data_IF_580397184891
#
_entry.id   IF_580397184891
#
_cell.length_a   1.000
_cell.length_b   1.000
_cell.length_c   1.000
_cell.angle_alpha   90.00
_cell.angle_beta   90.00
_cell.angle_gamma   90.00
#
_symmetry.space_group_name_H-M   'P 1'
#
loop_
_entity.id
_entity.type
_entity.pdbx_description
1 polymer ?
#
# COMPACT_ATOMS: atom_id res chain seq x y z
N UNK A 1 -22.89 -20.22 -17.26
CA UNK A 1 -22.29 -19.58 -16.07
C UNK A 1 -21.73 -18.46 -16.46
N UNK A 2 -22.94 -17.50 -16.27
CA UNK A 2 -21.81 -15.86 -16.10
C UNK A 2 -21.26 -15.47 -14.79
N UNK A 3 -20.15 -15.15 -15.84
CA UNK A 3 -19.04 -15.06 -14.28
C UNK A 3 -19.30 -13.84 -13.44
N UNK A 4 -19.54 -13.85 -12.10
CA UNK A 4 -19.90 -12.62 -11.57
C UNK A 4 -18.74 -11.57 -11.71
N UNK A 5 -18.81 -10.37 -12.22
CA UNK A 5 -18.21 -9.17 -12.14
C UNK A 5 -17.85 -8.77 -10.82
N UNK A 6 -18.69 -8.90 -10.03
CA UNK A 6 -18.29 -8.37 -8.49
C UNK A 6 -18.63 -9.55 -7.99
N UNK A 7 -17.78 -9.07 -6.64
CA UNK A 7 -17.39 -9.72 -5.46
C UNK A 7 -17.53 -9.56 -4.27
N UNK A 8 -18.80 -9.48 -3.52
CA UNK A 8 -18.81 -9.01 -2.14
C UNK A 8 -18.04 -9.49 -0.74
N UNK A 9 -17.37 -9.04 -0.24
CA UNK A 9 -16.33 -9.64 1.01
C UNK A 9 -16.88 -8.90 2.35
N UNK A 10 -17.64 -9.64 3.16
CA UNK A 10 -17.97 -9.04 4.42
C UNK A 10 -16.52 -9.18 5.60
N UNK A 11 -15.97 -8.18 5.87
CA UNK A 11 -14.41 -7.99 6.72
C UNK A 11 -15.32 -7.51 7.83
N UNK A 12 -14.88 -8.56 9.06
CA UNK A 12 -14.76 -7.81 10.48
C UNK A 12 -14.96 -6.38 10.59
N UNK A 13 -13.88 -5.88 10.61
CA UNK A 13 -12.88 -4.39 10.97
C UNK A 13 -13.67 -3.32 9.62
N UNK A 14 -13.28 -3.90 8.50
CA UNK A 14 -13.67 -2.89 7.44
C UNK A 14 -14.98 -2.67 6.82
N UNK A 15 -15.87 -3.70 7.19
CA UNK A 15 -16.93 -3.86 6.47
C UNK A 15 -17.25 -4.09 5.02
N UNK A 16 -17.75 -3.77 4.29
CA UNK A 16 -18.24 -4.29 3.00
C UNK A 16 -17.32 -3.82 2.15
N UNK A 17 -16.94 -4.95 1.39
CA UNK A 17 -15.37 -4.83 0.66
C UNK A 17 -15.90 -5.53 -0.78
N UNK A 18 -15.78 -5.20 -1.64
CA UNK A 18 -16.23 -4.84 -3.29
C UNK A 18 -15.21 -5.58 -4.02
N UNK A 19 -14.83 -6.51 -4.91
CA UNK A 19 -14.29 -6.68 -5.88
C UNK A 19 -14.19 -7.16 -7.38
N UNK A 20 -14.41 -5.91 -8.35
CA UNK A 20 -14.98 -5.96 -9.45
C UNK A 20 -13.74 -6.73 -10.38
N UNK A 21 -14.35 -7.32 -11.18
CA UNK A 21 -13.01 -7.63 -12.50
C UNK A 21 -13.40 -6.73 -13.58
N UNK A 22 -12.32 -6.43 -14.19
CA UNK A 22 -12.15 -5.14 -15.43
C UNK A 22 -10.86 -5.67 -16.36
N UNK A 23 -11.20 -6.22 -17.56
CA UNK A 23 -10.64 -7.01 -18.09
C UNK A 23 -9.72 -7.67 -17.81
N UNK A 24 -8.46 -7.87 -17.33
CA UNK A 24 -6.96 -8.72 -16.48
C UNK A 24 -7.10 -8.08 -15.52
N UNK A 25 -7.77 -7.12 -14.84
CA UNK A 25 -7.06 -6.69 -13.39
C UNK A 25 -8.55 -6.80 -12.38
N UNK A 26 -8.23 -6.88 -11.41
CA UNK A 26 -9.01 -7.73 -10.39
C UNK A 26 -9.15 -5.88 -9.45
N UNK A 27 -10.23 -5.31 -9.36
CA UNK A 27 -10.30 -4.22 -8.69
C UNK A 27 -11.25 -4.04 -7.36
N UNK A 28 -9.83 -3.58 -6.49
CA UNK A 28 -10.56 -3.46 -5.19
C UNK A 28 -11.05 -2.27 -4.58
N UNK A 29 -11.95 -2.17 -4.35
CA UNK A 29 -12.70 -0.82 -3.42
C UNK A 29 -12.57 -1.06 -1.84
N UNK A 30 -11.87 0.07 -1.32
CA UNK A 30 -11.87 0.31 -0.13
C UNK A 30 -11.92 1.43 0.56
N UNK A 31 -11.74 1.41 1.56
CA UNK A 31 -11.99 2.91 2.72
C UNK A 31 -10.87 3.91 2.32
N UNK A 32 -10.74 4.76 2.01
CA UNK A 32 -9.60 5.87 2.22
C UNK A 32 -9.52 6.10 3.91
N UNK A 33 -7.94 6.05 4.19
CA UNK A 33 -7.71 5.90 4.90
C UNK A 33 -7.03 7.34 5.16
N UNK A 34 -7.03 7.98 6.42
CA UNK A 34 -7.36 9.51 7.09
C UNK A 34 -5.53 9.42 7.73
N UNK A 35 -4.76 10.55 6.80
CA UNK A 35 -3.65 10.81 7.53
C UNK A 35 -3.62 11.95 8.52
N UNK A 36 -2.29 11.86 9.45
CA UNK A 36 -2.01 12.68 10.37
C UNK A 36 -0.48 12.94 10.66
N UNK A 37 -0.38 14.66 10.55
CA UNK A 37 1.07 14.49 11.14
C UNK A 37 1.77 13.64 11.94
N UNK A 38 3.34 12.72 12.11
CA UNK A 38 3.49 12.17 12.92
C UNK A 38 5.24 13.10 12.60
N UNK A 39 5.22 12.76 13.91
CA UNK A 39 6.68 13.44 14.84
C UNK A 39 7.39 12.32 15.26
N UNK A 40 7.28 11.61 14.79
CA UNK A 40 8.40 10.26 15.07
C UNK A 40 9.90 9.88 13.90
N UNK A 41 10.41 11.25 14.01
CA UNK A 41 11.36 11.45 12.95
C UNK A 41 12.82 10.70 13.30
N UNK A 42 13.25 10.78 14.37
CA UNK A 42 14.44 10.47 15.04
C UNK A 42 13.91 8.83 15.09
N UNK A 43 13.09 8.16 15.39
CA UNK A 43 12.79 7.16 14.99
C UNK A 43 12.87 6.13 14.04
N UNK A 44 12.33 6.79 13.10
CA UNK A 44 12.68 6.62 11.70
C UNK A 44 13.51 6.82 11.59
N UNK A 45 14.27 7.82 11.44
CA UNK A 45 15.54 7.66 10.74
C UNK A 45 16.27 6.47 11.01
N UNK A 46 16.54 6.38 12.67
CA UNK A 46 17.02 5.16 13.18
C UNK A 46 16.65 4.10 12.43
N UNK A 47 15.16 4.11 12.49
CA UNK A 47 14.91 2.40 11.37
C UNK A 47 15.74 2.70 9.98
N UNK A 48 15.53 3.55 8.97
CA UNK A 48 15.61 3.75 7.91
C UNK A 48 17.10 3.88 7.39
N UNK A 49 18.05 4.57 8.68
CA UNK A 49 19.43 5.09 8.06
C UNK A 49 19.11 6.44 7.10
N UNK A 50 18.11 6.85 6.87
CA UNK A 50 17.95 8.07 5.85
C UNK A 50 16.82 8.94 6.47
N UNK A 51 16.49 10.41 6.46
CA UNK A 51 15.34 11.27 7.27
C UNK A 51 14.30 11.36 6.29
N UNK A 52 12.75 11.14 6.53
CA UNK A 52 11.78 11.04 5.77
C UNK A 52 11.91 12.69 5.49
N UNK A 53 11.27 13.32 4.30
CA UNK A 53 11.20 14.52 3.79
C UNK A 53 9.59 14.79 4.62
N UNK A 54 8.86 13.62 4.82
CA UNK A 54 7.49 14.19 5.03
C UNK A 54 7.07 12.89 6.00
N UNK A 55 6.09 13.22 7.25
CA UNK A 55 6.16 11.58 7.83
C UNK A 55 4.44 12.39 8.52
N UNK A 56 3.67 11.12 8.27
CA UNK A 56 2.48 10.79 8.41
C UNK A 56 1.86 9.41 9.26
N UNK A 57 1.00 9.39 10.02
CA UNK A 57 0.59 8.41 10.77
C UNK A 57 -0.95 7.95 9.98
N UNK A 58 -1.35 6.94 9.42
CA UNK A 58 -2.33 6.54 9.22
C UNK A 58 -3.20 5.50 10.17
N UNK A 59 -4.02 5.28 10.14
CA UNK A 59 -4.87 4.11 10.91
C UNK A 59 -4.34 3.54 11.55
N UNK A 60 -3.47 2.40 10.78
CA UNK A 60 -2.69 1.03 10.35
C UNK A 60 -1.38 1.51 10.51
N UNK A 61 -0.23 1.84 9.89
CA UNK A 61 0.81 2.14 9.62
C UNK A 61 0.85 3.85 9.08
N UNK A 62 2.60 3.55 9.77
CA UNK A 62 3.15 5.03 9.22
C UNK A 62 3.85 5.09 7.61
N UNK A 63 3.46 6.03 7.40
CA UNK A 63 4.13 6.97 6.24
C UNK A 63 5.09 7.54 6.16
N UNK A 64 6.10 7.45 5.55
CA UNK A 64 7.57 8.11 5.25
C UNK A 64 7.84 8.36 3.73
N UNK A 65 7.36 9.29 3.76
CA UNK A 65 8.03 10.18 1.93
C UNK A 65 9.41 10.19 2.16
N UNK A 66 10.16 9.78 1.21
CA UNK A 66 11.72 9.47 0.53
C UNK A 66 11.72 11.10 -0.24
N UNK A 67 12.92 11.17 -0.36
CA UNK A 67 13.40 12.50 -2.15
C UNK A 67 13.39 11.80 -2.85
N UNK A 68 13.39 10.73 -3.15
CA UNK A 68 13.12 10.36 -4.50
C UNK A 68 13.10 8.28 -4.47
N UNK A 69 13.15 8.13 -5.64
CA UNK A 69 12.97 6.86 -5.85
C UNK A 69 14.12 5.61 -5.87
N UNK A 70 15.12 5.86 -5.96
CA UNK A 70 16.42 5.56 -5.55
C UNK A 70 16.84 5.37 -4.19
N UNK A 71 16.22 6.07 -3.63
CA UNK A 71 16.11 6.14 -1.98
C UNK A 71 15.03 4.84 -1.46
N UNK A 72 14.48 4.96 -2.15
CA UNK A 72 13.27 3.63 -1.76
C UNK A 72 13.74 2.35 -2.16
N UNK A 73 14.11 2.39 -3.25
CA UNK A 73 14.40 0.94 -4.12
C UNK A 73 15.58 0.61 -3.13
N UNK A 74 17.11 1.28 -2.49
CA UNK A 74 17.86 0.84 -1.93
C UNK A 74 17.92 0.58 -0.22
N UNK A 75 16.83 1.26 0.03
CA UNK A 75 16.60 0.99 1.83
C UNK A 75 16.83 -0.50 2.01
N UNK A 76 17.65 -0.40 3.25
CA UNK A 76 17.56 -1.28 3.75
C UNK A 76 17.30 -1.46 5.82
N UNK A 77 15.83 -1.20 5.94
CA UNK A 77 15.38 -1.20 7.36
C UNK A 77 15.77 -2.23 8.21
N UNK A 78 16.34 -1.33 9.42
CA UNK A 78 16.27 -2.29 10.87
C UNK A 78 15.36 -2.82 10.96
N UNK A 79 14.81 -3.87 11.10
CA UNK A 79 13.68 -4.66 11.14
C UNK A 79 13.44 -4.97 12.54
N UNK A 80 14.58 -5.05 13.69
CA UNK A 80 14.65 -5.09 14.97
C UNK A 80 13.94 -4.06 15.56
N UNK A 81 14.43 -2.86 15.17
CA UNK A 81 13.86 -1.50 15.57
C UNK A 81 12.65 -1.32 14.88
N UNK A 82 12.20 -1.79 13.65
CA UNK A 82 10.74 -1.06 13.18
C UNK A 82 9.80 -2.20 13.95
N UNK A 83 9.95 -3.22 14.96
CA UNK A 83 9.25 -3.98 15.52
C UNK A 83 9.15 -3.46 16.87
N UNK A 84 9.96 -2.30 17.36
CA UNK A 84 9.20 -1.65 18.61
C UNK A 84 8.39 -0.10 18.15
N UNK A 85 8.13 0.12 16.88
CA UNK A 85 7.03 1.06 16.48
C UNK A 85 5.54 0.31 16.69
N UNK A 86 4.73 1.26 17.42
CA UNK A 86 3.62 1.28 17.97
C UNK A 86 2.38 1.06 17.13
N UNK A 87 3.12 0.28 15.73
CA UNK A 87 2.11 0.62 14.41
C UNK A 87 2.13 -1.25 14.03
N UNK A 88 1.14 -1.08 12.86
CA UNK A 88 1.14 -2.42 12.12
C UNK A 88 2.47 -2.66 11.10
N UNK A 89 2.89 -1.51 10.48
CA UNK A 89 4.39 -1.35 9.81
C UNK A 89 4.60 0.19 9.06
N UNK A 90 5.43 0.04 8.27
CA UNK A 90 5.93 1.44 7.68
C UNK A 90 6.15 0.97 6.39
N UNK A 91 5.13 2.07 5.39
CA UNK A 91 5.02 2.25 4.20
C UNK A 91 5.93 3.50 3.73
N UNK A 92 7.35 3.01 2.84
CA UNK A 92 7.68 4.34 2.63
C UNK A 92 7.41 4.45 0.70
N UNK A 93 7.57 5.84 0.71
CA UNK A 93 7.22 6.10 -0.46
C UNK A 93 7.64 7.45 -0.86
N UNK A 94 7.84 7.30 -2.73
CA UNK A 94 8.86 8.81 -3.09
C UNK A 94 7.85 8.72 -4.41
N UNK A 95 8.17 9.61 -5.34
CA UNK A 95 7.83 10.35 -6.93
C UNK A 95 7.82 8.71 -7.23
N UNK A 96 7.61 8.45 -8.46
CA UNK A 96 8.39 7.47 -9.44
C UNK A 96 8.71 8.32 -10.64
N UNK A 97 9.70 7.68 -11.57
CA UNK A 97 10.59 8.19 -12.58
C UNK A 97 9.69 7.69 -13.29
N UNK A 98 9.08 6.25 -13.78
CA UNK A 98 8.19 6.04 -15.16
C UNK A 98 6.94 5.90 -14.34
N UNK A 99 6.56 6.39 -12.90
CA UNK A 99 5.35 6.01 -13.15
C UNK A 99 4.53 7.23 -11.87
N UNK A 100 3.68 7.53 -11.30
CA UNK A 100 2.83 8.88 -10.20
C UNK A 100 3.60 8.77 -9.35
N UNK A 101 3.83 7.40 -8.98
CA UNK A 101 5.10 6.76 -7.06
C UNK A 101 5.13 5.33 -6.80
N UNK A 102 6.25 5.26 -6.49
CA UNK A 102 6.62 4.29 -5.82
C UNK A 102 6.83 4.00 -4.30
N UNK A 103 6.46 2.81 -3.88
CA UNK A 103 6.85 2.73 -2.64
C UNK A 103 7.31 1.11 -2.14
N UNK A 104 7.68 0.90 -0.99
CA UNK A 104 8.00 -0.50 0.22
C UNK A 104 6.97 -0.65 1.29
N UNK A 105 6.92 -1.41 1.29
CA UNK A 105 6.02 -2.06 2.88
C UNK A 105 6.60 -3.06 3.62
N UNK A 106 7.11 -2.41 4.58
CA UNK A 106 7.23 -3.56 6.00
C UNK A 106 6.63 -3.42 7.05
N UNK A 107 6.03 -4.82 7.61
CA UNK A 107 5.41 -4.93 8.40
C UNK A 107 6.14 -6.08 9.29
N UNK A 108 7.33 -6.17 9.85
CA UNK A 108 8.07 -7.14 10.72
C UNK A 108 7.27 -7.70 12.07
N UNK A 109 6.52 -6.75 12.24
CA UNK A 109 5.53 -6.91 13.67
C UNK A 109 4.35 -8.34 13.41
N UNK A 110 4.03 -8.07 12.27
CA UNK A 110 2.83 -9.56 12.07
C UNK A 110 3.99 -10.49 11.59
N UNK A 111 5.23 -10.84 11.29
CA UNK A 111 6.34 -11.67 11.26
C UNK A 111 6.20 -11.69 9.45
N UNK A 112 6.13 -11.01 8.56
CA UNK A 112 6.59 -10.15 7.01
C UNK A 112 7.57 -9.31 7.50
N UNK A 113 8.49 -9.26 7.07
CA UNK A 113 9.67 -8.41 6.73
C UNK A 113 9.31 -7.38 5.91
N UNK A 114 8.89 -7.63 4.45
CA UNK A 114 8.82 -6.88 3.67
C UNK A 114 7.66 -7.58 2.75
N UNK A 115 6.48 -7.04 2.92
CA UNK A 115 5.21 -7.53 2.02
C UNK A 115 5.41 -7.40 0.24
N UNK A 116 5.15 -8.57 -0.95
CA UNK A 116 5.64 -8.01 -2.15
C UNK A 116 4.48 -6.93 -2.58
N UNK A 117 3.15 -6.97 -2.79
CA UNK A 117 2.58 -6.03 -2.89
C UNK A 117 1.37 -6.14 -2.36
N UNK A 118 1.14 -4.49 -1.67
CA UNK A 118 -0.02 -4.56 -0.31
C UNK A 118 -0.86 -3.72 -0.66
N UNK A 119 -2.30 -4.19 -1.04
CA UNK A 119 -3.39 -3.52 -1.21
C UNK A 119 -3.77 -2.24 -0.20
N UNK A 120 -3.58 -2.80 0.71
CA UNK A 120 -4.17 -2.00 2.19
C UNK A 120 -3.24 -0.80 2.40
N UNK A 121 -1.99 -0.93 1.41
CA UNK A 121 -1.25 0.56 1.79
C UNK A 121 -1.53 1.42 0.94
N UNK A 122 -2.14 0.90 -0.09
CA UNK A 122 -2.14 2.29 -1.28
C UNK A 122 -3.91 2.69 -0.77
N UNK A 123 -4.47 2.59 0.52
CA UNK A 123 -5.49 3.06 0.81
C UNK A 123 -4.86 4.17 1.82
N UNK A 124 -3.72 4.32 1.98
CA UNK A 124 -3.15 5.39 2.60
C UNK A 124 -2.36 6.08 1.43
N UNK A 125 -1.30 5.60 0.69
CA UNK A 125 -0.43 5.96 -0.31
C UNK A 125 -1.51 7.13 -1.42
N UNK A 126 -2.62 6.52 -2.17
CA UNK A 126 -3.56 6.99 -3.05
C UNK A 126 -4.26 8.33 -2.78
N UNK A 127 -4.93 8.74 -1.88
CA UNK A 127 -5.45 9.80 -1.14
C UNK A 127 -3.69 10.51 -0.81
N UNK A 128 -2.63 10.54 -0.61
CA UNK A 128 -1.76 10.97 -0.29
C UNK A 128 -1.27 11.92 -1.99
N UNK A 129 -1.06 10.71 -2.84
CA UNK A 129 -0.11 11.13 -3.85
C UNK A 129 -1.40 11.94 -4.70
N UNK A 130 -2.62 11.62 -4.89
CA UNK A 130 -3.88 12.09 -5.64
C UNK A 130 -3.81 13.93 -5.20
N UNK A 131 -3.63 14.35 -3.53
CA UNK A 131 -3.52 15.48 -3.66
C UNK A 131 -1.95 15.89 -3.80
N UNK A 132 -1.10 15.28 -3.10
CA UNK A 132 0.31 15.38 -4.12
C UNK A 132 0.14 16.04 -5.55
N UNK A 133 0.04 15.49 -6.41
CA UNK A 133 0.22 15.55 -8.09
C UNK A 133 -1.28 16.53 -8.74
N UNK A 134 -2.30 16.36 -7.45
CA UNK A 134 -3.53 17.11 -8.27
C UNK A 134 -4.62 16.28 -9.03
N UNK A 135 -4.26 14.78 -9.05
CA UNK A 135 -4.62 13.98 -10.10
C UNK A 135 -5.33 12.38 -9.17
N UNK A 136 -6.86 12.07 -9.86
CA UNK A 136 -7.15 11.00 -8.89
C UNK A 136 -7.05 9.86 -9.07
N UNK A 137 -6.16 9.60 -10.43
CA UNK A 137 -6.18 7.99 -11.57
C UNK A 137 -4.39 8.01 -11.26
N UNK A 138 -4.31 7.35 -10.55
CA UNK A 138 -2.29 7.13 -10.39
C UNK A 138 -1.66 5.70 -10.97
N UNK A 139 -0.61 5.65 -10.95
CA UNK A 139 0.09 4.20 -11.47
C UNK A 139 1.28 4.29 -10.85
N UNK A 140 1.05 3.23 -9.82
CA UNK A 140 2.19 2.92 -9.08
C UNK A 140 3.08 1.37 -8.96
N UNK A 141 3.85 1.61 -8.42
CA UNK A 141 4.65 0.34 -8.48
C UNK A 141 5.34 0.54 -6.99
N UNK A 142 5.46 -1.13 -6.48
CA UNK A 142 5.57 -1.53 -5.30
C UNK A 142 6.99 -1.61 -5.35
N UNK A 143 8.33 -1.57 -4.91
CA UNK A 143 9.52 -2.21 -5.40
C UNK A 143 10.30 -3.01 -4.67
N UNK A 144 9.53 -3.92 -3.97
CA UNK A 144 9.96 -5.19 -3.06
C UNK A 144 10.74 -6.18 -4.04
N UNK A 145 11.76 -6.79 -3.54
CA UNK A 145 12.05 -8.00 -4.24
C UNK A 145 11.43 -8.84 -6.02
N UNK A 146 10.20 -9.39 -5.18
CA UNK A 146 9.29 -9.43 -6.32
C UNK A 146 8.69 -8.08 -7.47
N UNK A 147 8.16 -7.51 -6.86
CA UNK A 147 7.34 -6.26 -7.40
C UNK A 147 6.09 -6.23 -8.00
N UNK A 148 5.48 -5.36 -7.69
CA UNK A 148 3.93 -5.10 -8.52
C UNK A 148 3.79 -3.94 -8.73
N UNK A 149 2.95 -3.95 -10.35
CA UNK A 149 2.33 -2.96 -10.46
C UNK A 149 0.98 -2.78 -10.18
N UNK A 150 0.07 -1.51 -9.89
CA UNK A 150 -0.98 -1.09 -9.18
C UNK A 150 -1.42 0.57 -9.87
N UNK A 151 -3.08 -0.15 -10.30
CA UNK A 151 -3.66 1.38 -10.57
C UNK A 151 -4.55 1.35 -9.44
N UNK A 152 -4.45 2.97 -9.29
CA UNK A 152 -5.34 3.72 -7.78
C UNK A 152 -6.27 4.44 -8.64
N UNK A 153 -7.51 4.78 -7.77
CA UNK A 153 -8.32 5.89 -8.02
C UNK A 153 -8.74 6.43 -6.82
N UNK A 154 -8.70 7.29 -6.45
CA UNK A 154 -9.38 8.05 -5.39
C UNK A 154 -10.65 8.54 -5.70
N UNK A 155 -11.69 7.97 -4.82
CA UNK A 155 -13.20 8.27 -5.47
C UNK A 155 -13.97 8.60 -4.26
N UNK A 156 -14.26 9.81 -3.61
CA UNK A 156 -14.49 10.39 -2.68
C UNK A 156 -13.45 9.57 -1.31
N UNK A 157 -14.83 9.21 -0.37
CA UNK A 157 -13.99 8.28 0.74
C UNK A 157 -13.68 6.86 0.06
N UNK A 158 -13.53 6.42 -0.75
CA UNK A 158 -13.26 5.04 -1.21
C UNK A 158 -11.80 5.13 -1.97
N UNK A 159 -11.24 4.16 -1.93
CA UNK A 159 -9.79 3.87 -2.85
C UNK A 159 -9.93 2.73 -3.79
N UNK A 160 -10.36 2.77 -5.08
CA UNK A 160 -10.01 1.92 -6.09
C UNK A 160 -8.92 1.51 -6.55
N UNK A 161 -8.47 -0.02 -6.27
CA UNK A 161 -7.26 -0.53 -6.27
C UNK A 161 -7.17 -1.73 -7.46
N UNK A 162 -6.58 -1.59 -8.27
CA UNK A 162 -6.32 -2.43 -9.35
C UNK A 162 -5.15 -3.11 -9.41
N UNK A 163 -5.15 -4.09 -9.90
CA UNK A 163 -4.06 -5.36 -10.28
C UNK A 163 -4.14 -6.44 -10.46
N UNK A 164 -3.05 -7.18 -11.37
CA UNK A 164 -3.50 -7.92 -12.43
C UNK A 164 -3.42 -9.17 -11.22
N UNK A 165 -3.20 -10.31 -11.03
CA UNK A 165 -3.58 -11.67 -10.76
C UNK A 165 -3.62 -13.04 -11.47
N UNK A 166 -2.69 -14.05 -11.11
CA UNK A 166 -2.82 -15.72 -12.03
C UNK A 166 -3.47 -16.37 -11.74
N UNK A 167 -4.31 -17.16 -11.95
CA UNK A 167 -4.96 -18.59 -11.09
C UNK A 167 -3.64 -19.37 -11.03
N UNK A 168 -3.30 -19.70 -10.00
CA UNK A 168 -2.56 -20.56 -9.67
C UNK A 168 -2.92 -22.28 -9.39
N UNK A 169 -4.10 -22.16 -9.17
CA UNK A 169 -4.64 -23.26 -8.72
C UNK A 169 -6.34 -23.03 -8.24
N UNK A 170 -7.13 -24.36 -9.19
CA UNK A 170 -8.53 -24.89 -8.80
C UNK A 170 -8.57 -25.78 -8.00
N UNK A 171 -9.93 -25.72 -7.24
CA UNK A 171 -10.39 -27.32 -6.00
C UNK A 171 -11.49 -27.03 -6.11
N UNK A 172 -12.09 -27.81 -5.03
CA UNK A 172 -13.26 -28.19 -4.70
C UNK A 172 -12.79 -28.45 -3.29
N UNK A 173 -14.10 -28.05 -2.25
CA UNK A 173 -14.26 -27.80 -0.94
C UNK A 173 -15.92 -28.57 -0.55
N UNK A 174 -15.89 -29.79 -0.07
CA UNK A 174 -16.97 -30.51 0.42
C UNK A 174 -17.20 -29.87 1.57
N UNK A 175 -17.98 -29.69 2.33
CA UNK A 175 -18.44 -28.79 3.56
C UNK A 175 -19.69 -30.02 3.89
#
# INVERSE_FOLDING_TARGET
>A
NKSADEFIVNSKTNGQLKVNVSGDLLLLDFPKDTLRNNSMHKEILEVLGVLPIELYEGRDDILAILDNEALVKTLKPDFSLLKNINKRGLIVSAEGSDCDFVSRCFFPSTGVDEDPVTGSAHTTLTPYWSNKLGKKKLHAKQLSERGGVLYCEEKNSRVIIGGKAVKYMQGNIYL
#
